data_IF_897258120496
#
_entry.id   IF_897258120496
#
_cell.length_a   1.000
_cell.length_b   1.000
_cell.length_c   1.000
_cell.angle_alpha   90.00
_cell.angle_beta   90.00
_cell.angle_gamma   90.00
#
_symmetry.space_group_name_H-M   'P 1'
#
loop_
_entity.id
_entity.type
_entity.pdbx_description
1 polymer ?
#
# COMPACT_ATOMS: atom_id res chain seq x y z
N UNK A 1 -53.90 14.14 61.51
CA UNK A 1 -52.06 14.43 61.32
C UNK A 1 -51.42 13.01 60.60
N UNK A 2 -51.85 13.42 58.84
CA UNK A 2 -51.11 12.12 57.99
C UNK A 2 -50.62 13.12 57.00
N UNK A 3 -50.67 14.19 56.46
CA UNK A 3 -50.20 14.90 55.46
C UNK A 3 -49.13 15.07 55.03
N UNK A 4 -48.06 14.86 56.05
CA UNK A 4 -46.78 15.53 56.09
C UNK A 4 -45.89 14.88 54.96
N UNK A 5 -46.14 13.11 55.22
CA UNK A 5 -45.17 12.63 55.36
C UNK A 5 -45.20 12.33 53.55
N UNK A 6 -46.48 12.34 53.17
CA UNK A 6 -46.63 11.62 52.08
C UNK A 6 -46.08 13.17 50.64
N UNK A 7 -45.98 13.95 51.20
CA UNK A 7 -45.30 15.02 50.44
C UNK A 7 -43.98 15.36 50.49
N UNK A 8 -43.32 14.69 51.23
CA UNK A 8 -41.82 15.02 51.44
C UNK A 8 -41.38 13.34 50.06
N UNK A 9 -42.54 12.58 50.60
CA UNK A 9 -41.82 10.98 49.75
C UNK A 9 -41.88 12.37 48.03
N UNK A 10 -42.90 12.41 48.05
CA UNK A 10 -43.06 13.18 46.57
C UNK A 10 -42.26 14.09 46.08
N UNK A 11 -41.41 15.40 47.02
CA UNK A 11 -40.72 16.16 46.45
C UNK A 11 -39.05 15.06 46.27
N UNK A 12 -39.25 14.32 47.21
CA UNK A 12 -37.60 13.49 46.64
C UNK A 12 -37.50 12.99 45.89
N UNK A 13 -39.05 12.19 45.48
CA UNK A 13 -38.83 11.61 44.54
C UNK A 13 -38.92 12.64 43.08
N UNK A 14 -39.04 13.77 43.16
CA UNK A 14 -38.95 14.48 41.87
C UNK A 14 -37.54 14.88 41.80
N UNK A 15 -36.96 15.64 42.96
CA UNK A 15 -35.61 15.69 42.86
C UNK A 15 -34.85 14.42 43.05
N UNK A 16 -34.78 13.35 43.32
CA UNK A 16 -33.90 12.55 42.26
C UNK A 16 -34.24 12.13 40.87
N UNK A 17 -35.20 11.96 40.01
CA UNK A 17 -35.92 11.73 39.41
C UNK A 17 -34.54 12.88 37.97
N UNK A 18 -34.93 14.15 38.73
CA UNK A 18 -34.38 15.32 38.00
C UNK A 18 -32.83 15.23 37.85
N UNK A 19 -32.21 14.81 39.50
CA UNK A 19 -31.19 14.46 39.49
C UNK A 19 -30.26 13.11 38.76
N UNK A 20 -31.15 12.32 38.66
CA UNK A 20 -30.34 11.33 37.80
C UNK A 20 -31.10 11.68 35.62
N UNK A 21 -31.37 12.92 35.41
CA UNK A 21 -31.59 12.57 34.01
C UNK A 21 -30.57 13.82 33.84
N UNK A 22 -30.03 14.79 34.88
CA UNK A 22 -28.57 15.06 34.84
C UNK A 22 -27.23 14.35 34.46
N UNK A 23 -27.39 13.28 35.62
CA UNK A 23 -26.32 12.63 35.81
C UNK A 23 -26.14 11.41 34.10
N UNK A 24 -27.32 11.14 33.99
CA UNK A 24 -27.70 10.57 32.26
C UNK A 24 -26.66 11.73 31.20
N UNK A 25 -27.69 12.48 30.96
CA UNK A 25 -27.23 13.44 30.28
C UNK A 25 -25.12 13.99 30.42
N UNK A 26 -24.76 14.22 31.10
CA UNK A 26 -23.28 14.41 31.60
C UNK A 26 -22.43 12.90 31.34
N UNK A 27 -23.17 11.50 31.74
CA UNK A 27 -22.67 10.42 31.52
C UNK A 27 -22.45 10.31 29.69
N UNK A 28 -23.76 10.14 28.94
CA UNK A 28 -23.27 10.41 27.55
C UNK A 28 -22.48 11.63 26.89
N UNK A 29 -22.32 12.56 27.40
CA UNK A 29 -21.25 13.76 27.31
C UNK A 29 -19.94 13.17 27.20
N UNK A 30 -19.46 12.44 28.45
CA UNK A 30 -18.19 12.48 28.61
C UNK A 30 -18.06 10.69 27.99
N UNK A 31 -19.04 10.04 27.83
CA UNK A 31 -18.92 8.40 27.04
C UNK A 31 -18.78 8.98 24.91
N UNK A 32 -19.34 10.21 24.79
CA UNK A 32 -18.93 11.35 23.76
C UNK A 32 -17.63 11.85 23.38
N UNK A 33 -17.33 12.54 24.35
CA UNK A 33 -15.96 12.75 24.65
C UNK A 33 -14.76 11.30 24.42
N UNK A 34 -14.94 11.12 25.31
CA UNK A 34 -14.28 9.66 25.33
C UNK A 34 -13.85 8.92 24.23
N UNK A 35 -15.22 8.28 23.26
CA UNK A 35 -15.22 7.80 21.50
C UNK A 35 -14.51 8.98 21.10
N UNK A 36 -14.81 10.22 21.00
CA UNK A 36 -14.37 10.60 19.98
C UNK A 36 -12.37 11.16 20.03
N UNK A 37 -12.34 11.29 21.40
CA UNK A 37 -10.67 11.30 21.84
C UNK A 37 -10.06 9.77 21.49
N UNK A 38 -10.92 8.49 21.54
CA UNK A 38 -10.32 7.45 21.38
C UNK A 38 -10.21 7.19 20.18
N UNK A 39 -10.98 7.67 19.16
CA UNK A 39 -10.83 8.21 17.36
C UNK A 39 -9.62 8.53 17.29
N UNK A 40 -9.75 9.97 17.74
CA UNK A 40 -8.63 11.03 17.44
C UNK A 40 -6.84 10.27 17.90
N UNK A 41 -7.03 9.64 18.68
CA UNK A 41 -5.13 9.44 18.93
C UNK A 41 -5.50 7.65 18.47
N UNK A 42 -6.04 7.25 17.85
CA UNK A 42 -6.10 5.95 16.94
C UNK A 42 -5.37 6.46 15.75
N UNK A 43 -6.09 7.33 14.86
CA UNK A 43 -6.18 7.61 13.78
C UNK A 43 -4.39 8.62 14.09
N UNK A 44 -4.04 9.09 14.83
CA UNK A 44 -2.82 10.22 15.33
C UNK A 44 -2.00 9.13 14.82
N UNK A 45 -1.96 7.71 16.17
CA UNK A 45 -0.71 6.95 15.74
C UNK A 45 -0.84 6.02 14.73
N UNK A 46 -1.89 5.89 13.77
CA UNK A 46 -1.79 4.90 13.14
C UNK A 46 -1.05 6.05 11.51
N UNK A 47 -1.41 7.42 11.41
CA UNK A 47 -0.46 8.29 10.87
C UNK A 47 1.00 8.06 11.03
N UNK A 48 1.54 7.95 12.10
CA UNK A 48 3.30 7.86 12.30
C UNK A 48 3.75 6.71 12.40
N UNK A 49 3.10 5.42 12.36
CA UNK A 49 3.11 4.08 12.34
C UNK A 49 2.94 4.18 10.11
N UNK A 50 2.25 4.50 9.55
CA UNK A 50 2.39 4.35 8.52
C UNK A 50 3.19 5.64 7.55
N UNK A 51 3.90 6.58 7.91
CA UNK A 51 4.84 7.53 7.84
C UNK A 51 6.32 6.44 7.99
N UNK A 52 6.70 6.22 9.39
CA UNK A 52 7.63 5.79 9.56
C UNK A 52 7.24 4.24 8.80
N UNK A 53 6.80 3.19 7.99
CA UNK A 53 6.72 2.28 7.21
C UNK A 53 7.23 2.52 5.53
N UNK A 54 6.36 3.46 5.49
CA UNK A 54 6.98 4.28 4.18
C UNK A 54 8.41 4.75 3.66
N UNK A 55 8.66 4.93 5.12
CA UNK A 55 10.08 5.95 4.92
C UNK A 55 10.65 4.45 4.46
N UNK A 56 11.02 3.28 5.46
CA UNK A 56 12.02 2.20 5.71
C UNK A 56 11.48 1.62 4.27
N UNK A 57 10.32 1.37 3.57
CA UNK A 57 10.04 1.07 2.28
C UNK A 57 11.39 1.48 1.62
N UNK A 58 10.93 2.86 1.35
CA UNK A 58 11.52 3.63 0.60
C UNK A 58 13.45 3.36 0.30
N UNK A 59 13.79 3.49 2.06
CA UNK A 59 14.89 3.18 2.21
C UNK A 59 15.41 1.67 1.33
N UNK A 60 14.52 0.47 1.78
CA UNK A 60 14.82 -0.63 1.12
C UNK A 60 15.09 -0.88 -0.43
N UNK A 61 13.85 -0.12 -1.15
CA UNK A 61 14.14 0.32 -2.28
C UNK A 61 15.26 0.90 -2.74
N UNK A 62 15.69 1.41 -2.30
CA UNK A 62 17.07 2.51 -2.43
C UNK A 62 18.68 1.72 -2.13
N UNK A 63 18.82 0.92 -0.74
CA UNK A 63 19.55 0.08 -1.31
C UNK A 63 19.30 -1.34 -2.26
N UNK A 64 18.24 -1.91 -2.47
CA UNK A 64 18.22 -2.84 -3.05
C UNK A 64 18.70 -2.21 -4.43
N UNK A 65 18.28 -0.72 -5.19
CA UNK A 65 18.84 0.13 -6.50
C UNK A 65 20.07 -0.21 -6.20
N UNK A 66 20.67 0.68 -5.51
CA UNK A 66 22.41 0.48 -5.33
C UNK A 66 23.05 -0.56 -5.39
N UNK A 67 22.50 -1.59 -4.45
CA UNK A 67 23.54 -2.85 -4.62
C UNK A 67 22.50 -3.64 -6.34
N UNK A 68 22.01 -3.74 -7.08
CA UNK A 68 21.91 -4.08 -8.38
C UNK A 68 22.13 -3.09 -8.95
N UNK A 69 22.44 -2.55 -9.01
CA UNK A 69 22.90 -1.06 -10.22
C UNK A 69 22.19 -0.75 -10.79
N UNK A 70 20.80 -1.10 -10.52
CA UNK A 70 19.65 -0.25 -11.07
C UNK A 70 19.04 0.95 -11.35
N UNK A 71 18.72 1.29 -12.20
CA UNK A 71 18.30 2.58 -12.86
C UNK A 71 16.05 2.97 -11.96
N UNK A 72 15.72 2.05 -11.79
CA UNK A 72 14.87 2.54 -11.05
C UNK A 72 14.30 1.29 -10.24
N UNK A 73 13.59 1.11 -8.99
CA UNK A 73 13.33 0.34 -8.02
C UNK A 73 11.75 0.79 -7.89
N UNK A 74 10.58 0.66 -7.89
CA UNK A 74 9.29 0.31 -7.71
C UNK A 74 8.22 -1.08 -6.77
N UNK A 75 7.15 -0.33 -6.44
CA UNK A 75 6.63 -1.27 -5.84
C UNK A 75 5.67 -0.07 -6.47
N UNK A 76 4.46 -1.49 -7.30
CA UNK A 76 3.24 -1.53 -7.76
C UNK A 76 2.22 -2.34 -7.49
N UNK A 77 0.97 -1.76 -7.15
CA UNK A 77 0.27 -2.03 -6.04
C UNK A 77 -0.87 -1.99 -6.59
N UNK A 78 -2.06 -3.48 -6.84
CA UNK A 78 -3.06 -3.73 -7.51
C UNK A 78 -4.33 -2.44 -6.55
N UNK A 79 -5.27 -2.25 -7.39
CA UNK A 79 -6.37 -1.45 -6.67
C UNK A 79 -7.96 -1.58 -7.68
N UNK A 80 -8.55 -1.30 -7.23
CA UNK A 80 -9.67 -1.25 -7.73
C UNK A 80 -9.97 0.19 -8.48
N UNK A 81 -10.48 -0.59 -9.63
CA UNK A 81 -10.85 0.77 -10.92
C UNK A 81 -11.92 0.32 -11.04
N UNK A 82 -12.59 1.42 -12.26
CA UNK A 82 -14.39 1.23 -12.23
C UNK A 82 -14.68 -0.10 -12.30
N UNK A 83 -15.96 -0.18 -12.37
CA UNK A 83 -16.68 -1.51 -13.40
C UNK A 83 -17.52 -1.14 -14.34
N UNK A 84 -17.27 -2.66 -15.11
CA UNK A 84 -18.03 -2.60 -16.30
C UNK A 84 -19.23 -3.46 -16.30
N UNK A 85 -19.94 -2.84 -17.33
CA UNK A 85 -21.85 -2.90 -17.41
C UNK A 85 -21.76 -4.17 -16.11
N UNK A 86 -21.88 -5.23 -16.69
CA UNK A 86 -21.71 -6.57 -16.01
C UNK A 86 -20.92 -6.72 -14.55
N UNK A 87 -20.66 -5.56 -13.81
CA UNK A 87 -20.53 -5.19 -12.67
C UNK A 87 -19.44 -6.25 -12.39
N UNK A 88 -18.30 -6.37 -13.05
CA UNK A 88 -16.65 -7.11 -13.15
C UNK A 88 -15.69 -5.63 -12.83
N UNK A 89 -15.18 -5.66 -11.81
CA UNK A 89 -14.05 -4.65 -11.77
C UNK A 89 -12.98 -4.63 -12.50
N UNK A 90 -13.24 -3.69 -12.72
CA UNK A 90 -11.71 -2.94 -13.91
C UNK A 90 -10.37 -2.65 -13.01
N UNK A 91 -9.01 -4.23 -13.28
CA UNK A 91 -8.38 -4.13 -11.96
C UNK A 91 -7.51 -2.85 -12.63
N UNK A 92 -6.62 -2.05 -12.00
CA UNK A 92 -5.55 -1.04 -12.08
C UNK A 92 -4.55 -1.46 -11.41
N UNK A 93 -3.72 -0.95 -11.96
CA UNK A 93 -2.47 -0.77 -10.63
C UNK A 93 -1.71 0.66 -10.42
N UNK A 94 -0.91 1.10 -10.02
CA UNK A 94 -0.12 1.89 -9.46
C UNK A 94 0.84 1.94 -8.98
N UNK A 95 1.91 2.99 -9.35
CA UNK A 95 3.32 3.11 -8.63
C UNK A 95 2.69 3.68 -7.06
N UNK A 96 3.35 2.99 -6.15
CA UNK A 96 3.25 4.02 -4.64
C UNK A 96 4.38 3.86 -4.18
N UNK A 97 5.69 3.24 -4.57
CA UNK A 97 7.11 3.40 -4.40
C UNK A 97 8.24 3.75 -5.23
N UNK A 98 9.44 4.39 -5.00
CA UNK A 98 9.74 4.87 -6.21
C UNK A 98 11.40 5.09 -5.59
N UNK A 99 12.33 4.71 -6.05
CA UNK A 99 13.64 5.03 -6.12
C UNK A 99 13.91 5.26 -7.38
N UNK A 100 15.11 5.99 -7.42
CA UNK A 100 15.60 6.54 -8.84
C UNK A 100 17.11 6.59 -9.16
N UNK A 101 17.79 6.35 -9.81
CA UNK A 101 18.84 7.19 -10.17
C UNK A 101 18.83 8.13 -10.66
N UNK A 102 19.82 9.16 -10.51
CA UNK A 102 20.35 10.70 -10.93
C UNK A 102 19.80 10.85 -12.36
N UNK A 103 18.71 11.26 -13.01
CA UNK A 103 18.58 11.69 -14.37
C UNK A 103 17.65 10.78 -15.00
N UNK A 104 17.07 9.83 -13.71
CA UNK A 104 16.14 9.04 -14.85
C UNK A 104 14.56 9.94 -14.08
N UNK A 105 13.64 9.92 -15.19
CA UNK A 105 12.59 9.97 -14.54
C UNK A 105 11.72 9.11 -13.77
N UNK A 106 10.75 9.65 -13.31
CA UNK A 106 9.73 8.95 -12.36
C UNK A 106 8.72 8.98 -13.06
N UNK A 107 8.43 6.89 -12.84
CA UNK A 107 7.10 6.79 -13.71
C UNK A 107 5.56 6.78 -12.88
N UNK A 108 5.95 7.57 -11.52
CA UNK A 108 4.77 7.32 -10.66
C UNK A 108 3.73 8.45 -10.89
N UNK A 109 3.91 9.18 -11.88
CA UNK A 109 2.33 9.69 -12.77
C UNK A 109 2.14 9.24 -13.75
N UNK A 110 3.13 8.64 -14.67
CA UNK A 110 2.68 7.65 -15.97
C UNK A 110 2.09 6.32 -15.21
N UNK A 111 2.32 5.81 -14.73
CA UNK A 111 1.87 4.21 -13.54
C UNK A 111 0.45 4.50 -12.82
N UNK A 112 -0.17 5.54 -12.93
CA UNK A 112 -1.63 5.60 -11.49
C UNK A 112 -2.30 5.52 -12.78
N UNK A 113 -2.74 4.44 -11.49
CA UNK A 113 -4.44 3.73 -12.23
C UNK A 113 -4.43 2.82 -13.68
N UNK A 114 -3.22 2.57 -14.30
CA UNK A 114 -3.05 1.66 -15.84
C UNK A 114 -3.93 0.73 -15.39
N UNK A 115 -4.68 0.07 -17.12
CA UNK A 115 -5.47 -1.09 -16.71
C UNK A 115 -4.69 -2.28 -16.83
N UNK A 116 -4.92 -3.44 -15.84
CA UNK A 116 -4.37 -4.61 -15.89
C UNK A 116 -4.18 -5.43 -16.98
N UNK A 117 -5.52 -5.32 -17.94
CA UNK A 117 -5.75 -5.58 -19.27
C UNK A 117 -4.57 -5.16 -20.14
N UNK A 118 -3.67 -4.36 -20.58
CA UNK A 118 -3.12 -3.56 -21.18
C UNK A 118 -1.45 -4.21 -21.00
N UNK A 119 -1.39 -5.20 -19.83
CA UNK A 119 0.02 -5.70 -19.53
C UNK A 119 -0.33 -6.93 -19.49
N UNK A 120 -0.85 -7.57 -19.58
CA UNK A 120 -0.75 -8.95 -19.73
C UNK A 120 0.32 -9.79 -19.67
N UNK A 121 1.31 -9.77 -20.45
CA UNK A 121 2.46 -10.17 -20.41
C UNK A 121 3.22 -10.14 -19.37
N UNK A 122 3.60 -8.66 -18.45
CA UNK A 122 4.18 -8.22 -17.65
C UNK A 122 3.69 -9.01 -16.28
N UNK A 123 1.91 -9.13 -16.21
CA UNK A 123 1.22 -9.71 -15.28
C UNK A 123 1.41 -10.95 -15.36
N UNK A 124 1.93 -12.04 -16.54
CA UNK A 124 1.79 -13.38 -16.37
C UNK A 124 3.42 -13.67 -15.78
N UNK A 125 4.39 -13.18 -16.11
CA UNK A 125 5.69 -12.95 -15.50
C UNK A 125 5.30 -12.81 -13.96
N UNK A 126 4.89 -12.16 -13.71
CA UNK A 126 4.27 -11.42 -12.07
C UNK A 126 3.72 -12.99 -11.41
N UNK A 127 2.62 -13.27 -11.67
CA UNK A 127 1.75 -14.59 -11.92
C UNK A 127 2.27 -15.77 -11.66
N UNK A 128 3.63 -16.04 -12.54
CA UNK A 128 4.35 -17.63 -12.52
C UNK A 128 5.65 -17.48 -10.97
N UNK A 129 5.79 -16.15 -10.74
CA UNK A 129 6.74 -15.81 -9.66
C UNK A 129 8.07 -16.66 -10.32
N UNK A 130 8.43 -16.10 -11.45
CA UNK A 130 9.70 -16.87 -11.67
C UNK A 130 10.42 -15.76 -11.27
N UNK A 131 11.63 -16.08 -10.45
CA UNK A 131 12.88 -14.96 -10.52
C UNK A 131 13.69 -14.82 -11.33
N UNK A 132 13.23 -14.33 -12.55
CA UNK A 132 14.61 -14.24 -13.37
C UNK A 132 14.55 -12.81 -13.99
N UNK A 133 15.74 -12.10 -14.34
CA UNK A 133 15.36 -11.00 -15.01
C UNK A 133 14.96 -11.01 -17.01
N UNK A 134 14.49 -10.65 -16.99
CA UNK A 134 13.87 -10.30 -18.39
C UNK A 134 14.68 -9.19 -19.34
N UNK A 135 14.65 -9.40 -20.77
CA UNK A 135 15.33 -8.39 -21.30
C UNK A 135 14.47 -7.60 -22.27
N UNK A 136 14.59 -6.31 -22.63
CA UNK A 136 13.28 -5.76 -23.26
C UNK A 136 13.40 -6.47 -24.99
N UNK A 137 14.68 -6.26 -25.37
CA UNK A 137 14.51 -7.09 -26.74
C UNK A 137 13.88 -8.40 -26.95
N UNK A 138 13.82 -9.15 -26.08
CA UNK A 138 13.51 -10.26 -26.24
C UNK A 138 11.74 -10.89 -25.93
N UNK A 139 11.48 -9.24 -25.81
CA UNK A 139 9.45 -9.39 -25.37
C UNK A 139 9.21 -8.82 -27.09
N UNK A 140 7.90 -10.38 -27.10
CA UNK A 140 6.85 -9.74 -28.27
C UNK A 140 6.73 -8.67 -28.80
N UNK A 141 6.44 -8.25 -29.83
CA UNK A 141 5.69 -6.63 -29.93
C UNK A 141 4.72 -7.09 -29.61
N UNK A 142 4.29 -5.92 -28.08
CA UNK A 142 3.28 -5.51 -27.12
C UNK A 142 3.05 -4.26 -26.61
N UNK A 143 2.11 -3.87 -26.38
CA UNK A 143 2.31 -2.63 -25.86
C UNK A 143 3.32 -2.69 -24.11
N UNK A 144 3.86 -3.86 -23.14
CA UNK A 144 4.78 -3.93 -22.79
C UNK A 144 6.30 -3.12 -23.01
N UNK A 145 6.34 -4.05 -24.23
CA UNK A 145 7.39 -3.81 -25.27
C UNK A 145 7.98 -2.20 -25.52
N UNK A 146 6.85 -1.49 -25.68
CA UNK A 146 6.79 -0.24 -26.37
C UNK A 146 6.28 0.76 -25.25
N UNK A 147 5.81 0.27 -24.44
CA UNK A 147 6.40 0.79 -23.13
C UNK A 147 7.41 0.62 -22.35
N UNK A 148 7.91 -0.20 -22.78
CA UNK A 148 9.25 -0.31 -21.70
C UNK A 148 10.67 0.65 -22.58
N UNK A 149 10.72 0.65 -23.86
CA UNK A 149 11.81 1.22 -24.78
C UNK A 149 11.27 2.69 -24.61
N UNK A 150 9.99 2.82 -24.63
CA UNK A 150 9.96 4.59 -24.28
C UNK A 150 10.29 4.99 -23.25
N UNK A 151 10.83 4.40 -22.46
CA UNK A 151 11.41 4.53 -21.19
C UNK A 151 12.96 4.13 -20.93
N UNK A 152 13.37 3.73 -22.00
CA UNK A 152 15.08 3.25 -22.19
C UNK A 152 15.31 2.00 -21.18
N UNK A 153 14.22 1.24 -20.98
CA UNK A 153 14.35 -0.02 -20.31
C UNK A 153 14.72 -1.17 -21.12
N UNK A 154 16.05 -1.55 -20.45
CA UNK A 154 17.04 -2.90 -21.24
C UNK A 154 16.67 -3.86 -20.88
N UNK A 155 16.59 -4.00 -19.43
CA UNK A 155 16.33 -5.23 -18.81
C UNK A 155 15.31 -4.73 -17.95
N UNK A 156 14.65 -5.78 -16.76
CA UNK A 156 13.80 -5.54 -15.87
C UNK A 156 13.61 -7.09 -15.41
N UNK A 157 13.17 -6.79 -13.93
CA UNK A 157 12.60 -8.16 -13.35
C UNK A 157 11.78 -7.91 -12.75
N UNK A 158 10.27 -8.50 -12.08
CA UNK A 158 9.49 -8.33 -11.14
C UNK A 158 9.27 -9.64 -10.87
N UNK A 159 8.62 -9.21 -9.38
CA UNK A 159 8.23 -10.62 -8.13
C UNK A 159 7.12 -9.78 -7.70
N UNK A 160 6.19 -11.08 -7.36
CA UNK A 160 4.80 -10.78 -6.32
C UNK A 160 5.00 -9.86 -5.08
N UNK A 161 3.90 -9.09 -4.40
CA UNK A 161 3.79 -9.03 -3.27
C UNK A 161 2.59 -9.61 -3.32
N UNK A 162 2.82 -10.86 -2.02
CA UNK A 162 1.67 -11.68 -1.85
C UNK A 162 1.07 -11.54 -0.41
N UNK A 163 -0.42 -11.05 -0.10
CA UNK A 163 -0.71 -10.91 1.24
C UNK A 163 -1.63 -11.54 1.51
N UNK A 164 -1.84 -12.38 2.53
CA UNK A 164 -2.92 -13.19 2.80
C UNK A 164 -3.22 -14.14 1.59
N UNK A 165 -2.02 -15.09 1.00
CA UNK A 165 -2.59 -15.84 -0.46
C UNK A 165 -3.25 -14.70 -1.43
N UNK A 166 -2.97 -13.30 -1.41
CA UNK A 166 -3.35 -12.78 -2.57
C UNK A 166 -2.60 -11.98 -3.13
N UNK A 167 -1.95 -12.12 -4.63
CA UNK A 167 -1.27 -11.07 -5.04
C UNK A 167 -1.78 -9.63 -4.70
N UNK A 168 -1.08 -8.77 -4.09
CA UNK A 168 -1.91 -7.82 -3.91
C UNK A 168 -0.39 -6.50 -4.79
N UNK A 169 0.34 -7.20 -5.48
CA UNK A 169 1.18 -6.19 -6.05
C UNK A 169 2.49 -6.77 -6.49
N UNK A 170 3.16 -5.62 -6.99
CA UNK A 170 4.68 -6.44 -6.58
C UNK A 170 6.09 -5.57 -7.21
N UNK A 171 6.95 -5.99 -6.56
CA UNK A 171 8.46 -5.01 -6.93
C UNK A 171 8.66 -5.28 -8.33
N UNK A 172 9.24 -4.18 -8.91
CA UNK A 172 9.92 -3.96 -10.04
C UNK A 172 11.46 -3.87 -10.03
N UNK A 173 11.87 -4.04 -11.07
CA UNK A 173 13.96 -3.51 -10.70
C UNK A 173 13.75 -3.08 -12.38
N UNK A 174 14.29 -1.95 -12.47
CA UNK A 174 15.01 -1.77 -14.26
C UNK A 174 15.78 -1.47 -14.57
N UNK A 175 16.87 -1.31 -15.33
CA UNK A 175 18.49 -1.46 -15.55
C UNK A 175 17.46 -0.33 -17.48
N UNK A 176 18.23 1.07 -17.25
CA UNK A 176 17.97 1.71 -18.52
C UNK A 176 19.53 1.99 -19.07
N UNK A 177 20.01 1.14 -19.27
CA UNK A 177 21.73 1.50 -20.11
C UNK A 177 21.80 0.08 -20.15
N UNK A 178 21.92 -0.05 -21.71
CA UNK A 178 23.09 -1.44 -22.01
C UNK A 178 24.03 -1.69 -21.22
N UNK A 179 24.95 -0.95 -20.89
CA UNK A 179 26.21 -1.19 -20.45
C UNK A 179 25.92 -1.67 -19.04
N UNK A 180 24.81 -1.46 -18.31
CA UNK A 180 24.37 -2.05 -17.05
C UNK A 180 23.78 -3.15 -17.28
N UNK A 181 22.93 -2.74 -18.05
CA UNK A 181 22.08 -4.44 -18.25
C UNK A 181 22.98 -5.79 -19.03
N UNK A 182 24.40 -5.23 -19.57
CA UNK A 182 24.89 -6.73 -19.77
C UNK A 182 26.07 -7.06 -18.53
N UNK A 183 26.62 -6.11 -17.61
CA UNK A 183 26.69 -6.67 -16.50
C UNK A 183 26.38 -6.85 -15.29
N UNK A 184 24.56 -7.41 -15.54
CA UNK A 184 23.94 -7.82 -14.22
C UNK A 184 24.58 -9.13 -13.88
N UNK A 185 24.99 -9.03 -12.52
CA UNK A 185 25.01 -10.44 -11.99
C UNK A 185 23.58 -11.22 -11.68
N UNK A 186 23.37 -11.83 -12.79
CA UNK A 186 21.73 -12.04 -11.95
C UNK A 186 21.53 -12.52 -11.03
N UNK A 187 22.23 -13.83 -10.36
CA UNK A 187 22.81 -14.62 -9.35
C UNK A 187 22.32 -13.40 -8.03
N UNK A 188 23.41 -12.81 -7.95
CA UNK A 188 23.23 -11.79 -7.24
C UNK A 188 22.22 -10.74 -6.88
N UNK A 189 22.16 -10.22 -7.94
CA UNK A 189 21.02 -9.49 -8.01
C UNK A 189 19.52 -9.90 -7.72
N UNK A 190 19.23 -11.08 -8.47
CA UNK A 190 17.92 -11.56 -7.70
C UNK A 190 17.86 -12.08 -6.63
N UNK A 191 19.11 -12.84 -5.61
CA UNK A 191 18.84 -12.74 -4.23
C UNK A 191 18.69 -11.21 -3.46
N UNK A 192 19.02 -10.39 -4.10
CA UNK A 192 18.39 -9.16 -3.31
C UNK A 192 17.36 -8.99 -3.52
N UNK A 193 16.71 -8.79 -4.81
CA UNK A 193 15.46 -8.74 -5.53
C UNK A 193 14.36 -9.58 -4.41
N UNK A 194 14.53 -10.65 -4.45
CA UNK A 194 13.46 -11.89 -3.39
C UNK A 194 13.82 -11.13 -1.82
N UNK A 195 15.15 -11.24 -1.13
CA UNK A 195 14.98 -10.77 0.16
C UNK A 195 14.82 -9.35 0.16
N UNK A 196 14.43 -8.56 -0.43
CA UNK A 196 13.71 -6.97 -0.33
C UNK A 196 12.04 -7.54 -0.42
N UNK A 197 12.18 -7.79 -1.59
CA UNK A 197 10.31 -8.23 -1.59
C UNK A 197 9.51 -9.14 -0.68
N UNK A 198 10.58 -9.81 0.11
CA UNK A 198 10.49 -10.44 1.47
C UNK A 198 10.12 -9.42 2.77
N UNK A 199 11.05 -8.76 2.92
CA UNK A 199 10.97 -7.63 3.81
C UNK A 199 9.60 -6.61 3.59
N UNK A 200 9.72 -6.19 2.58
CA UNK A 200 8.42 -5.24 1.67
C UNK A 200 7.28 -6.10 2.28
N UNK A 201 6.82 -7.00 1.64
CA UNK A 201 6.11 -8.25 1.91
C UNK A 201 5.48 -8.72 3.50
N UNK A 202 6.65 -8.40 4.16
CA UNK A 202 6.45 -9.11 5.78
C UNK A 202 5.87 -7.41 6.32
N UNK A 203 6.87 -6.04 6.18
CA UNK A 203 6.25 -4.98 6.88
C UNK A 203 4.64 -4.65 6.37
N UNK A 204 4.17 -4.78 5.30
CA UNK A 204 3.10 -4.45 4.56
C UNK A 204 1.94 -5.22 5.22
N UNK A 205 2.31 -6.44 5.44
CA UNK A 205 1.36 -7.90 6.22
C UNK A 205 1.24 -7.59 7.70
N UNK A 206 1.92 -6.50 8.36
CA UNK A 206 1.91 -5.76 9.42
C UNK A 206 0.52 -4.57 9.95
N UNK A 207 0.72 -3.96 8.48
CA UNK A 207 -0.43 -3.06 8.61
C UNK A 207 -1.48 -3.54 8.59
N UNK A 208 -2.06 -4.21 7.86
CA UNK A 208 -3.14 -5.25 7.29
C UNK A 208 -4.07 -5.93 9.21
N UNK A 209 -2.84 -5.76 10.51
CA UNK A 209 -3.26 -6.13 11.51
C UNK A 209 -3.84 -4.99 12.39
#
# INVERSE_FOLDING_TARGET
MVDGSFSFYQDFVKVFETYSVYVAIFAAILLGLYKSWKKYTREFGRNDNFITLHSEIHEQLTELRVLTDAARTQIIQFHNGEYFMDGVSMRKFSVTHESLEKGIDSDANRIKGLLCSMFVPLLNSVVADNAKIHYTVDLNNSYLKQYLESRNVEAFSVLPISLMNQITGFVMVQWCSSLKAERIDETFSMGQIIKTRNQITAQLGQQKR
#
